data_IF_258082584171
#
_entry.id   IF_258082584171
#
_cell.length_a   1.000
_cell.length_b   1.000
_cell.length_c   1.000
_cell.angle_alpha   90.00
_cell.angle_beta   90.00
_cell.angle_gamma   90.00
#
_symmetry.space_group_name_H-M   'P 1'
#
loop_
_entity.id
_entity.type
_entity.pdbx_description
1 polymer ?
#
# COMPACT_ATOMS: atom_id res chain seq x y z
N UNK A 1 11.71 -22.82 13.82
CA UNK A 1 12.31 -21.31 13.69
C UNK A 1 11.64 -20.14 15.07
N UNK A 2 12.18 -18.86 15.20
CA UNK A 2 11.17 -18.67 16.40
C UNK A 2 10.59 -17.53 15.95
N UNK A 3 9.65 -16.72 16.29
CA UNK A 3 8.42 -15.28 16.20
C UNK A 3 9.40 -14.54 15.54
N UNK A 4 10.32 -13.92 16.67
CA UNK A 4 11.28 -12.96 16.30
C UNK A 4 12.20 -13.30 15.05
N UNK A 5 12.75 -14.56 14.62
CA UNK A 5 13.34 -15.12 13.83
C UNK A 5 12.43 -14.49 11.95
N UNK A 6 11.20 -15.55 12.42
CA UNK A 6 10.57 -15.40 10.98
C UNK A 6 9.99 -13.26 10.63
N UNK A 7 10.01 -12.91 11.44
CA UNK A 7 9.19 -11.35 11.53
C UNK A 7 10.61 -10.23 11.00
N UNK A 8 12.01 -10.61 11.60
CA UNK A 8 13.27 -9.77 11.04
C UNK A 8 13.50 -10.68 9.52
N UNK A 9 13.11 -11.83 9.69
CA UNK A 9 12.84 -12.23 7.54
C UNK A 9 11.83 -11.20 6.77
N UNK A 10 10.57 -11.48 7.14
CA UNK A 10 9.41 -11.02 6.83
C UNK A 10 9.92 -9.38 6.47
N UNK A 11 10.49 -8.28 8.25
CA UNK A 11 11.11 -6.76 7.61
C UNK A 11 12.05 -7.16 6.26
N UNK A 12 12.92 -7.95 6.80
CA UNK A 12 14.16 -7.97 5.51
C UNK A 12 13.60 -7.81 4.01
N UNK A 13 12.54 -8.90 4.02
CA UNK A 13 11.92 -8.75 2.44
C UNK A 13 11.49 -8.20 2.12
N UNK A 14 10.53 -7.08 2.68
CA UNK A 14 9.84 -6.08 2.95
C UNK A 14 10.86 -4.99 2.33
N UNK A 15 11.58 -4.44 2.69
CA UNK A 15 12.83 -3.34 2.29
C UNK A 15 13.53 -4.15 0.84
N UNK A 16 14.07 -5.23 0.77
CA UNK A 16 13.99 -5.60 -0.58
C UNK A 16 13.51 -5.33 -1.96
N UNK A 17 12.16 -5.75 -1.28
CA UNK A 17 10.87 -5.71 -2.43
C UNK A 17 10.33 -3.77 -2.33
N UNK A 18 11.02 -2.55 -1.71
CA UNK A 18 10.96 -1.55 -2.03
C UNK A 18 10.58 -0.35 -3.27
N UNK A 19 11.85 -1.33 -3.83
CA UNK A 19 11.84 -1.35 -5.66
C UNK A 19 10.73 -1.52 -6.16
N UNK A 20 10.49 -2.95 -6.34
CA UNK A 20 9.37 -3.70 -6.80
C UNK A 20 8.13 -2.65 -6.66
N UNK A 21 7.61 -2.29 -5.14
CA UNK A 21 6.66 -1.65 -5.20
C UNK A 21 6.42 -0.20 -6.23
N UNK A 22 7.45 0.38 -6.09
CA UNK A 22 7.82 1.53 -6.91
C UNK A 22 7.39 1.43 -8.45
N UNK A 23 7.91 0.32 -8.84
CA UNK A 23 7.62 -0.49 -10.10
C UNK A 23 6.05 -0.57 -10.68
N UNK A 24 5.41 -1.52 -8.90
CA UNK A 24 3.98 -1.49 -9.29
C UNK A 24 3.51 -0.53 -9.22
N UNK A 25 3.50 0.81 -8.62
CA UNK A 25 3.16 1.81 -8.57
C UNK A 25 2.71 3.00 -10.03
N UNK A 26 4.15 2.50 -10.22
CA UNK A 26 4.09 3.25 -12.20
C UNK A 26 3.31 1.99 -13.17
N UNK A 27 3.60 0.97 -13.02
CA UNK A 27 2.51 -0.18 -13.53
C UNK A 27 0.84 0.07 -13.27
N UNK A 28 0.51 0.60 -11.98
CA UNK A 28 -0.82 0.86 -11.90
C UNK A 28 -1.46 2.31 -12.79
N UNK A 29 -0.20 3.00 -13.21
CA UNK A 29 -0.78 4.42 -14.13
C UNK A 29 -0.44 4.10 -15.27
N UNK A 30 -0.05 2.71 -15.72
CA UNK A 30 -0.21 2.92 -17.30
C UNK A 30 -1.08 2.21 -17.88
N UNK A 31 -2.36 2.08 -17.01
CA UNK A 31 -3.26 1.30 -17.56
C UNK A 31 -4.52 2.74 -17.90
N UNK A 32 -5.52 2.62 -18.64
CA UNK A 32 -6.61 3.82 -18.86
C UNK A 32 -7.57 3.92 -17.30
N UNK A 33 -7.35 2.90 -16.67
CA UNK A 33 -8.44 3.61 -15.58
C UNK A 33 -7.92 2.96 -14.20
N UNK A 34 -7.38 3.89 -13.36
CA UNK A 34 -6.96 3.60 -11.72
C UNK A 34 -8.29 3.42 -11.11
N UNK A 35 -8.68 1.95 -10.24
CA UNK A 35 -9.73 2.37 -9.06
C UNK A 35 -9.25 1.71 -7.95
N UNK A 36 -9.57 2.87 -6.91
CA UNK A 36 -8.84 2.95 -5.81
C UNK A 36 -10.42 3.13 -4.71
N UNK A 37 -9.76 2.83 -3.62
CA UNK A 37 -10.75 2.13 -2.49
C UNK A 37 -10.14 2.26 -0.55
N UNK A 38 -10.71 2.72 -0.07
CA UNK A 38 -10.03 2.29 1.21
C UNK A 38 -10.76 2.08 2.66
N UNK A 39 -10.11 1.16 2.92
CA UNK A 39 -10.77 0.26 4.00
C UNK A 39 -9.69 0.40 5.64
N UNK A 40 -11.19 1.01 6.62
CA UNK A 40 -10.31 0.98 8.16
C UNK A 40 -10.16 -0.27 8.42
N UNK A 41 -8.99 -0.01 9.31
CA UNK A 41 -8.01 -1.40 9.98
C UNK A 41 -8.03 -1.08 10.99
N UNK A 42 -7.41 -1.82 12.39
CA UNK A 42 -7.27 -1.98 13.79
C UNK A 42 -5.84 -2.32 13.81
N UNK A 43 -4.67 -1.36 14.02
CA UNK A 43 -3.90 -1.86 14.32
C UNK A 43 -3.27 -1.84 16.14
N UNK A 44 -3.08 -2.58 16.19
CA UNK A 44 -3.23 -3.28 18.29
C UNK A 44 -1.75 -2.89 18.71
N UNK A 45 -0.50 -2.09 17.77
CA UNK A 45 0.57 -1.91 18.82
C UNK A 45 1.45 -1.19 17.34
N UNK A 46 0.66 -0.15 17.27
CA UNK A 46 1.42 0.94 16.60
C UNK A 46 2.28 1.92 17.49
N UNK A 47 3.41 2.10 17.28
CA UNK A 47 3.91 3.09 17.91
C UNK A 47 3.02 4.32 17.70
N UNK A 48 3.28 5.27 19.13
CA UNK A 48 2.13 6.44 19.38
C UNK A 48 1.14 6.75 18.84
N UNK A 49 0.37 5.19 18.74
CA UNK A 49 -1.16 5.81 18.48
C UNK A 49 -1.82 4.74 19.47
N UNK A 50 -2.90 5.41 20.16
CA UNK A 50 -3.62 4.15 20.53
C UNK A 50 -4.74 2.70 19.60
N UNK A 51 -4.46 1.72 20.16
CA UNK A 51 -5.01 0.64 19.60
C UNK A 51 -6.29 1.08 19.35
N UNK A 52 -7.49 2.03 19.71
CA UNK A 52 -8.98 2.11 19.48
C UNK A 52 -9.03 3.15 18.22
N UNK A 53 -7.54 3.63 17.35
CA UNK A 53 -7.62 4.56 16.64
C UNK A 53 -7.90 3.85 15.12
N UNK A 54 -8.64 4.48 14.72
CA UNK A 54 -9.04 3.89 13.13
C UNK A 54 -7.57 4.48 12.18
N UNK A 55 -6.45 3.27 11.40
CA UNK A 55 -6.12 3.23 10.50
C UNK A 55 -6.69 2.65 9.23
N UNK A 56 -5.97 3.12 7.69
CA UNK A 56 -6.26 2.87 6.68
C UNK A 56 -5.69 2.02 5.82
N UNK A 57 -6.24 0.69 5.26
CA UNK A 57 -5.51 0.34 4.21
C UNK A 57 -5.94 1.06 3.11
N UNK A 58 -5.48 1.07 2.14
CA UNK A 58 -5.77 1.80 0.61
C UNK A 58 -5.52 0.90 0.10
N UNK A 59 -6.58 0.32 -1.35
CA UNK A 59 -6.44 -0.72 -2.27
C UNK A 59 -6.24 0.37 -3.78
N UNK A 60 -5.20 -0.09 -4.27
CA UNK A 60 -4.95 0.75 -5.97
C UNK A 60 -4.99 -0.71 -6.54
N UNK A 61 -5.41 -0.67 -7.75
CA UNK A 61 -5.41 -1.45 -8.75
C UNK A 61 -5.59 -0.72 -10.30
N UNK A 62 -4.71 -1.36 -11.14
CA UNK A 62 -4.51 -0.65 -12.59
C UNK A 62 -3.31 -1.69 -13.06
N UNK A 63 -2.90 -1.16 -13.98
CA UNK A 63 -2.03 -2.14 -14.83
C UNK A 63 -2.81 -1.93 -16.37
N UNK A 64 -1.63 -2.67 -17.48
CA UNK A 64 -1.54 -2.78 -18.63
C UNK A 64 -3.08 -3.49 -18.83
N UNK A 65 -3.67 -3.61 -20.00
CA UNK A 65 -4.85 -4.35 -20.21
C UNK A 65 -4.80 -5.54 -20.42
N UNK A 66 -5.55 -6.33 -18.97
CA UNK A 66 -5.35 -8.10 -19.35
C UNK A 66 -4.17 -8.44 -18.57
N UNK A 67 -3.48 -7.53 -17.75
CA UNK A 67 -2.25 -7.66 -16.71
C UNK A 67 -2.78 -6.38 -15.66
N UNK A 68 -3.75 -6.30 -14.63
CA UNK A 68 -3.20 -5.94 -13.34
C UNK A 68 -2.36 -5.99 -12.40
N UNK A 69 -2.78 -5.30 -11.82
CA UNK A 69 -1.56 -4.83 -10.30
C UNK A 69 -2.50 -4.49 -9.75
N UNK A 70 -2.48 -4.95 -8.00
CA UNK A 70 -2.61 -4.59 -6.85
C UNK A 70 -1.63 -4.19 -6.34
N UNK A 71 -2.31 -2.78 -5.04
CA UNK A 71 -1.27 -2.18 -4.64
C UNK A 71 -2.19 -2.19 -3.05
N UNK A 72 -1.91 -2.75 -2.06
CA UNK A 72 -1.86 -2.52 -0.65
C UNK A 72 -1.23 -1.48 0.22
N UNK A 73 -1.31 -0.57 0.36
CA UNK A 73 -0.62 0.59 1.49
C UNK A 73 -1.10 0.96 2.55
N UNK A 74 -0.50 0.68 3.85
CA UNK A 74 -1.39 1.14 4.57
C UNK A 74 -0.66 2.56 4.86
N UNK A 75 -1.74 3.19 5.51
CA UNK A 75 -1.74 4.89 6.02
C UNK A 75 -2.32 4.91 7.60
N UNK A 76 -1.63 6.09 8.56
CA UNK A 76 -2.47 5.79 9.61
C UNK A 76 -3.44 7.35 9.46
N UNK A 77 -3.85 7.74 9.15
CA UNK A 77 -5.14 8.36 7.79
C UNK A 77 -5.83 8.11 6.93
N UNK A 78 -6.84 8.92 6.41
CA UNK A 78 -7.69 9.09 5.13
C UNK A 78 -7.08 10.09 4.64
N UNK A 79 -5.80 10.69 4.87
CA UNK A 79 -5.40 11.87 4.30
C UNK A 79 -5.51 11.75 2.55
N UNK A 80 -6.23 12.76 1.48
CA UNK A 80 -6.06 12.57 0.55
C UNK A 80 -4.76 12.87 -0.22
N UNK A 81 -3.61 12.98 0.44
CA UNK A 81 -2.58 12.35 -0.37
C UNK A 81 -1.76 11.93 -0.05
N UNK A 82 -2.15 10.71 0.44
CA UNK A 82 -2.40 9.45 0.46
C UNK A 82 -2.86 8.86 -1.33
N UNK A 83 -3.90 9.00 -1.67
CA UNK A 83 -4.62 8.84 -3.00
C UNK A 83 -3.70 10.02 -4.03
N UNK A 84 -3.28 11.01 -3.59
CA UNK A 84 -2.69 12.00 -4.52
C UNK A 84 -0.97 11.21 -4.69
N UNK A 85 -0.29 10.45 -3.95
CA UNK A 85 0.80 9.60 -3.83
C UNK A 85 0.61 8.38 -4.55
N UNK A 86 -0.30 7.80 -5.03
CA UNK A 86 -0.36 6.66 -5.42
C UNK A 86 -0.85 7.10 -6.98
N UNK A 87 -1.68 8.42 -7.06
CA UNK A 87 -2.26 8.18 -8.83
C UNK A 87 -0.93 9.63 -9.07
N UNK A 88 0.24 10.14 -8.85
CA UNK A 88 0.41 10.85 -9.07
C UNK A 88 -0.20 11.74 -10.29
N UNK A 89 0.63 11.75 -11.88
CA UNK A 89 0.31 12.19 -12.53
C UNK A 89 -0.51 11.71 -13.67
N UNK A 90 -0.89 10.21 -13.16
CA UNK A 90 -2.04 9.86 -13.75
C UNK A 90 -3.26 10.70 -14.38
N UNK A 91 -3.74 10.66 -15.05
CA UNK A 91 -4.38 11.35 -16.27
C UNK A 91 -5.54 10.93 -17.06
N UNK A 92 -5.68 9.24 -16.57
CA UNK A 92 -6.72 9.06 -17.68
C UNK A 92 -6.55 8.81 -18.92
#
# INVERSE_FOLDING_TARGET
ISRGTLAGWMIRVAKACDLLIDLIIEEIRSGPIVNMDETTVQVLAEPGRANTTKSFMWVARGGTPGKPVVLFRYHPTRAGCVASEILGNFQG
#
